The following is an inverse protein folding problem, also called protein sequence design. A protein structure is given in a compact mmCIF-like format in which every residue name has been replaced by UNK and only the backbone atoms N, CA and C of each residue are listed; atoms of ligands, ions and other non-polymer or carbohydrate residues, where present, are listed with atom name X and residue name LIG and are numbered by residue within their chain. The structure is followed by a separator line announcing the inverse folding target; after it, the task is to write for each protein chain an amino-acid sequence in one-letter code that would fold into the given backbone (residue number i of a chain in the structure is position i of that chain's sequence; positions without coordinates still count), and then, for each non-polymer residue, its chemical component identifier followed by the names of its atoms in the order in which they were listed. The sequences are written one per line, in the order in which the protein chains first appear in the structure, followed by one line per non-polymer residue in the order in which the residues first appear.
data_IF_798401337192
#
_entry.id   IF_798401337192
#
_cell.length_a   1.000
_cell.length_b   1.000
_cell.length_c   1.000
_cell.angle_alpha   90.00
_cell.angle_beta   90.00
_cell.angle_gamma   90.00
#
_symmetry.space_group_name_H-M   'P 1'
#
loop_
_entity.id
_entity.type
_entity.pdbx_description
1 polymer ?
#
# COMPACT_ATOMS: atom_id res chain seq x y z
N UNK A 1 13.66 4.34 -14.07
CA UNK A 1 15.32 3.89 -13.19
C UNK A 1 16.32 4.44 -13.73
N UNK A 2 17.41 5.28 -13.10
CA UNK A 2 18.73 5.58 -13.73
C UNK A 2 19.66 4.26 -13.68
N UNK A 3 19.74 4.07 -14.41
CA UNK A 3 20.64 2.69 -14.15
C UNK A 3 22.24 3.14 -13.62
N UNK A 4 22.58 4.19 -14.58
CA UNK A 4 23.99 4.44 -13.99
C UNK A 4 24.15 4.92 -12.30
N UNK A 5 23.05 5.79 -12.03
CA UNK A 5 22.56 6.08 -10.88
C UNK A 5 23.07 5.05 -9.69
N UNK A 6 21.46 3.76 -9.78
CA UNK A 6 21.86 3.04 -9.00
C UNK A 6 23.59 2.16 -8.87
N UNK A 7 23.90 2.11 -10.30
CA UNK A 7 25.11 1.55 -10.25
C UNK A 7 26.38 1.93 -9.43
N UNK A 8 26.90 3.05 -9.69
CA UNK A 8 27.22 4.20 -8.75
C UNK A 8 26.86 4.05 -7.10
N UNK A 9 25.57 4.10 -6.40
CA UNK A 9 25.55 4.02 -5.36
C UNK A 9 25.80 2.74 -4.70
N UNK A 10 25.49 1.44 -5.93
CA UNK A 10 26.07 0.13 -5.30
C UNK A 10 27.38 -0.32 -5.16
N UNK A 11 28.37 0.49 -6.26
CA UNK A 11 29.65 0.46 -6.23
C UNK A 11 30.32 0.85 -4.74
N UNK A 12 29.44 2.32 -4.63
CA UNK A 12 29.96 3.01 -3.45
C UNK A 12 29.84 2.41 -2.06
N UNK A 13 28.08 1.90 -1.81
CA UNK A 13 27.97 1.11 -0.69
C UNK A 13 29.26 -0.25 -0.49
N UNK A 14 29.33 -0.60 -1.65
CA UNK A 14 30.13 -2.27 -1.55
C UNK A 14 31.70 -1.53 -1.17
N UNK A 15 32.08 -0.54 -1.68
CA UNK A 15 33.81 0.03 -1.44
C UNK A 15 33.64 0.60 -0.12
N UNK A 16 32.65 1.19 0.70
CA UNK A 16 32.31 1.64 2.05
C UNK A 16 32.42 0.45 2.80
N UNK A 17 31.98 -0.62 2.37
CA UNK A 17 32.88 -2.16 3.33
C UNK A 17 33.72 -2.43 3.04
N UNK A 18 34.64 -2.25 2.05
CA UNK A 18 36.28 -2.60 1.87
C UNK A 18 36.15 -4.05 1.05
N UNK A 19 34.49 -4.30 0.54
CA UNK A 19 34.56 -5.24 0.25
C UNK A 19 34.92 -5.38 -1.56
N UNK A 20 35.45 -6.49 -2.02
CA UNK A 20 35.49 -6.71 -3.76
C UNK A 20 33.91 -7.61 -4.30
N UNK A 21 34.13 -7.55 -5.35
CA UNK A 21 33.27 -7.69 -5.67
C UNK A 21 32.54 -9.39 -5.41
N UNK A 22 33.89 -10.01 -5.69
CA UNK A 22 33.60 -11.35 -5.20
C UNK A 22 33.14 -11.70 -3.80
N UNK A 23 33.55 -11.00 -2.51
CA UNK A 23 32.80 -10.85 -1.67
C UNK A 23 31.75 -10.84 -1.31
N UNK A 24 30.67 -9.38 -2.18
CA UNK A 24 29.71 -9.25 -2.24
C UNK A 24 28.76 -10.44 -3.10
N UNK A 25 29.10 -11.12 -4.20
CA UNK A 25 29.15 -12.64 -4.78
C UNK A 25 28.90 -13.97 -3.26
N UNK A 26 29.78 -13.65 -2.51
CA UNK A 26 29.54 -14.78 -1.53
C UNK A 26 28.68 -14.58 -0.36
N UNK A 27 27.82 -12.92 0.14
CA UNK A 27 27.04 -12.92 0.96
C UNK A 27 25.90 -13.03 0.10
N UNK A 28 25.52 -12.84 -0.95
CA UNK A 28 24.23 -12.69 -2.21
C UNK A 28 23.77 -13.67 -2.43
N UNK A 29 24.90 -14.86 -3.07
CA UNK A 29 24.51 -15.65 -3.83
C UNK A 29 24.39 -15.05 -5.41
N UNK A 30 24.94 -13.63 -5.57
CA UNK A 30 24.44 -13.53 -7.06
C UNK A 30 25.78 -13.03 -7.56
N UNK A 31 26.17 -14.19 -8.41
CA UNK A 31 27.52 -13.92 -9.35
C UNK A 31 28.02 -12.45 -9.69
N UNK A 32 29.90 -12.48 -9.58
CA UNK A 32 30.50 -11.57 -9.46
C UNK A 32 30.34 -10.59 -10.96
N UNK A 33 29.75 -11.53 -11.71
CA UNK A 33 29.80 -10.77 -13.29
C UNK A 33 28.38 -10.23 -13.41
N UNK A 34 27.51 -10.59 -12.50
CA UNK A 34 25.90 -9.80 -12.49
C UNK A 34 26.03 -8.57 -11.85
N UNK A 35 27.03 -8.81 -10.44
CA UNK A 35 27.00 -7.56 -9.63
C UNK A 35 28.01 -6.36 -10.20
N UNK A 36 29.24 -6.97 -11.25
CA UNK A 36 29.33 -6.09 -12.17
C UNK A 36 28.90 -5.30 -13.04
N UNK A 37 28.01 -5.98 -13.49
CA UNK A 37 26.51 -5.66 -14.69
C UNK A 37 26.07 -4.41 -14.05
N UNK A 38 25.34 -4.83 -12.93
CA UNK A 38 24.90 -3.86 -12.17
C UNK A 38 25.27 -2.74 -11.63
N UNK A 39 26.81 -2.62 -11.01
CA UNK A 39 27.70 -1.40 -10.73
C UNK A 39 27.84 -0.65 -11.72
N UNK A 40 28.31 -1.35 -13.36
CA UNK A 40 28.49 -0.35 -14.60
C UNK A 40 26.80 0.38 -14.68
N UNK A 41 25.63 -0.09 -14.49
CA UNK A 41 24.23 0.63 -14.01
C UNK A 41 23.83 -0.51 -15.83
N UNK A 42 24.30 -1.41 -15.88
CA UNK A 42 23.83 -2.17 -16.93
C UNK A 42 22.68 -3.32 -16.41
N UNK A 43 21.42 -2.59 -15.86
CA UNK A 43 20.10 -2.82 -15.56
C UNK A 43 19.24 -3.99 -16.16
N UNK A 44 19.73 -3.75 -17.57
CA UNK A 44 18.64 -4.40 -18.63
C UNK A 44 18.26 -5.83 -18.58
N UNK A 45 17.94 -6.76 -18.72
CA UNK A 45 17.13 -8.00 -18.16
C UNK A 45 17.73 -8.51 -16.77
N UNK A 46 17.85 -7.37 -15.79
CA UNK A 46 18.26 -8.29 -14.53
C UNK A 46 16.65 -8.11 -13.83
N UNK A 47 16.48 -9.36 -13.27
CA UNK A 47 15.44 -9.55 -12.11
C UNK A 47 15.36 -8.80 -11.39
N UNK A 48 14.25 -7.96 -10.81
CA UNK A 48 14.20 -7.06 -9.47
C UNK A 48 14.41 -7.91 -8.11
N UNK A 49 14.13 -9.11 -7.98
CA UNK A 49 14.29 -9.90 -7.30
C UNK A 49 16.30 -10.09 -6.78
N UNK A 50 16.79 -10.27 -8.10
CA UNK A 50 18.63 -10.22 -7.87
C UNK A 50 18.94 -9.19 -7.72
N UNK A 51 18.61 -7.89 -8.08
CA UNK A 51 18.77 -6.79 -7.34
C UNK A 51 18.96 -6.14 -6.51
N UNK A 52 17.30 -6.63 -5.69
CA UNK A 52 16.91 -6.71 -4.48
C UNK A 52 17.76 -7.27 -3.24
N UNK A 53 18.32 -8.26 -3.84
CA UNK A 53 19.02 -9.35 -3.10
C UNK A 53 20.38 -8.90 -2.84
N UNK A 54 20.77 -8.37 -3.84
CA UNK A 54 22.47 -7.40 -4.06
C UNK A 54 22.50 -6.38 -3.06
N UNK A 55 21.35 -5.30 -2.95
CA UNK A 55 21.17 -3.97 -2.07
C UNK A 55 20.57 -4.86 -0.73
N UNK A 56 19.96 -5.37 -0.17
CA UNK A 56 19.95 -6.13 1.03
C UNK A 56 21.46 -6.74 1.33
N UNK A 57 21.97 -7.17 0.66
CA UNK A 57 23.60 -7.73 0.98
C UNK A 57 24.34 -6.58 1.23
N UNK A 58 23.96 -5.33 0.86
CA UNK A 58 24.73 -4.40 1.23
C UNK A 58 24.11 -3.43 2.52
N UNK A 59 23.01 -3.94 2.73
CA UNK A 59 22.31 -3.37 4.22
C UNK A 59 21.70 -1.97 3.39
N UNK A 60 20.92 -2.59 2.77
CA UNK A 60 20.41 -1.12 1.81
C UNK A 60 19.13 -1.58 1.50
N UNK A 61 17.77 -0.71 1.32
CA UNK A 61 16.52 -0.69 1.01
C UNK A 61 16.35 -0.11 -0.92
N UNK A 62 16.08 -1.12 -1.71
CA UNK A 62 15.67 -0.93 -2.91
C UNK A 62 14.21 -0.60 -2.87
N UNK A 63 13.81 1.09 -3.13
CA UNK A 63 12.75 1.65 -3.75
C UNK A 63 12.51 1.86 -4.91
N UNK A 64 11.46 1.46 -5.52
CA UNK A 64 10.77 1.51 -6.80
C UNK A 64 9.79 2.12 -6.95
N UNK A 65 10.02 3.45 -7.60
CA UNK A 65 9.36 4.16 -7.68
C UNK A 65 8.95 4.00 -9.51
N UNK A 66 7.45 4.35 -9.83
CA UNK A 66 6.98 4.52 -11.21
C UNK A 66 6.18 6.12 -11.31
N UNK A 67 7.01 6.63 -12.38
CA UNK A 67 6.53 8.15 -12.84
C UNK A 67 6.11 8.38 -14.04
N UNK A 68 4.91 9.07 -14.14
CA UNK A 68 4.50 9.42 -15.11
C UNK A 68 3.39 10.99 -14.92
N UNK A 69 3.92 11.48 -16.33
CA UNK A 69 3.55 12.94 -16.49
C UNK A 69 3.50 13.93 -15.21
N UNK A 70 4.66 14.16 -14.66
CA UNK A 70 4.96 15.12 -13.58
C UNK A 70 3.92 14.73 -12.40
N UNK A 71 3.74 13.56 -12.03
CA UNK A 71 3.36 12.95 -10.93
C UNK A 71 1.31 13.07 -11.30
N UNK A 72 1.40 12.96 -12.32
CA UNK A 72 -0.31 12.61 -12.33
C UNK A 72 -0.78 11.28 -11.91
N UNK A 73 0.09 10.30 -12.09
CA UNK A 73 -0.01 9.18 -11.14
C UNK A 73 -0.18 9.48 -9.83
N UNK A 74 0.65 10.16 -8.75
CA UNK A 74 0.52 10.09 -7.68
C UNK A 74 -0.97 10.83 -7.62
N UNK A 75 -1.30 12.27 -8.12
CA UNK A 75 -2.32 12.54 -8.26
C UNK A 75 -3.72 11.62 -8.35
N UNK A 76 -3.57 11.34 -9.17
CA UNK A 76 -4.32 9.85 -9.72
C UNK A 76 -5.16 9.18 -8.63
N UNK A 77 -3.88 8.47 -7.64
CA UNK A 77 -3.93 7.14 -6.95
C UNK A 77 -4.06 8.28 -5.37
N UNK A 78 -3.96 9.48 -5.37
CA UNK A 78 -4.35 10.35 -4.36
C UNK A 78 -6.12 10.65 -4.02
N UNK A 79 -6.48 11.01 -5.43
CA UNK A 79 -8.08 11.03 -5.75
C UNK A 79 -9.08 10.33 -5.48
N UNK A 80 -8.63 9.39 -5.95
CA UNK A 80 -9.22 7.76 -5.67
C UNK A 80 -8.82 7.23 -4.13
N UNK A 81 -7.97 7.87 -3.77
CA UNK A 81 -8.24 7.22 -2.20
C UNK A 81 -8.89 8.17 -1.14
N UNK A 82 -8.47 9.97 -1.51
CA UNK A 82 -9.37 10.77 -1.57
C UNK A 82 -11.20 10.42 -1.25
N UNK A 83 -11.69 10.26 -2.50
CA UNK A 83 -13.20 9.76 -2.79
C UNK A 83 -13.55 9.16 -2.01
N UNK A 84 -12.46 7.22 -1.79
CA UNK A 84 -13.04 6.41 -1.02
C UNK A 84 -13.17 7.00 0.46
N UNK A 85 -12.22 7.82 0.87
CA UNK A 85 -12.40 8.37 2.08
C UNK A 85 -13.56 9.03 2.78
N UNK A 86 -13.64 10.53 1.15
CA UNK A 86 -14.67 10.90 1.56
C UNK A 86 -16.00 10.33 1.77
N UNK A 87 -16.09 9.33 1.29
CA UNK A 87 -17.34 8.40 0.50
C UNK A 87 -17.40 7.41 2.22
N UNK A 88 -16.46 6.85 2.89
CA UNK A 88 -16.43 5.92 3.87
C UNK A 88 -16.83 7.07 5.32
N UNK A 89 -16.06 8.32 5.24
CA UNK A 89 -16.11 8.76 5.93
C UNK A 89 -17.55 9.58 6.17
N UNK A 90 -18.33 9.64 5.02
CA UNK A 90 -20.38 10.15 4.93
C UNK A 90 -20.60 9.43 5.33
N UNK A 91 -20.09 7.89 5.37
CA UNK A 91 -21.52 7.31 5.76
C UNK A 91 -20.87 6.50 7.08
N UNK A 92 -19.52 6.88 7.70
CA UNK A 92 -20.24 6.59 9.33
C UNK A 92 -20.14 7.50 9.90
N UNK A 93 -20.50 8.84 9.27
CA UNK A 93 -21.07 9.83 10.31
C UNK A 93 -22.73 9.89 10.14
N UNK A 94 -22.97 9.91 9.06
CA UNK A 94 -24.27 9.00 8.90
C UNK A 94 -24.93 8.63 10.03
N UNK A 95 -24.06 7.28 10.29
CA UNK A 95 -24.31 6.05 11.30
C UNK A 95 -23.92 6.68 12.87
N UNK A 96 -23.48 7.73 12.93
CA UNK A 96 -22.93 8.37 14.40
C UNK A 96 -22.42 8.59 14.64
N UNK A 97 -21.22 8.38 13.99
CA UNK A 97 -19.43 8.19 14.20
C UNK A 97 -18.98 9.77 14.09
N UNK A 98 -18.26 9.92 15.14
CA UNK A 98 -17.37 11.09 14.75
C UNK A 98 -16.09 10.77 14.12
N UNK A 99 -15.80 11.26 12.94
CA UNK A 99 -14.35 10.97 12.02
C UNK A 99 -13.87 11.71 12.06
N UNK A 100 -12.47 12.22 12.80
CA UNK A 100 -10.93 12.65 11.93
C UNK A 100 -10.23 11.81 10.71
N UNK A 101 -9.31 12.54 9.67
CA UNK A 101 -8.96 12.15 8.56
C UNK A 101 -7.91 12.34 8.85
N UNK A 102 -6.74 11.46 8.12
CA UNK A 102 -5.16 11.32 8.20
C UNK A 102 -4.49 11.96 9.72
N UNK A 103 -4.81 11.30 10.61
CA UNK A 103 -4.54 11.51 12.16
C UNK A 103 -2.96 10.70 12.17
N UNK A 104 -2.27 11.64 12.25
CA UNK A 104 -0.64 11.35 12.34
C UNK A 104 -0.43 11.16 13.79
N UNK A 105 0.80 10.07 13.93
CA UNK A 105 1.22 9.71 15.08
C UNK A 105 2.59 9.55 15.03
N UNK A 106 3.24 9.43 16.26
CA UNK A 106 5.01 9.15 16.36
C UNK A 106 5.00 8.69 18.03
N UNK A 107 5.37 7.20 17.80
CA UNK A 107 5.30 6.88 19.19
C UNK A 107 6.64 5.55 19.23
N UNK A 108 7.59 5.83 20.20
CA UNK A 108 8.01 4.28 20.24
C UNK A 108 9.15 3.93 18.90
N UNK A 109 9.60 5.19 18.03
CA UNK A 109 10.32 4.99 16.71
C UNK A 109 9.00 4.53 15.79
N UNK A 110 7.80 4.46 16.39
CA UNK A 110 6.74 3.88 14.80
C UNK A 110 6.45 4.95 14.60
N UNK A 111 6.16 5.47 13.19
CA UNK A 111 5.47 7.12 13.01
C UNK A 111 4.63 6.37 11.58
N UNK A 112 3.44 7.37 11.30
CA UNK A 112 2.95 6.80 10.60
C UNK A 112 1.65 8.15 9.88
N UNK A 113 0.31 7.65 9.77
CA UNK A 113 -0.90 8.17 9.90
C UNK A 113 -2.14 7.68 9.60
N UNK A 114 -3.09 7.27 10.54
CA UNK A 114 -4.25 6.53 10.11
C UNK A 114 -5.49 7.38 9.30
N UNK A 115 -5.64 6.80 7.89
CA UNK A 115 -6.57 7.41 6.97
C UNK A 115 -7.70 7.92 7.47
N UNK A 116 -8.91 7.26 8.37
CA UNK A 116 -9.75 7.66 9.19
C UNK A 116 -9.74 7.05 10.34
N UNK A 117 -9.62 7.96 11.64
CA UNK A 117 -9.56 7.28 13.02
C UNK A 117 -11.85 8.10 13.36
N UNK A 118 -12.14 6.86 13.53
CA UNK A 118 -13.70 7.33 14.11
C UNK A 118 -13.80 6.87 15.57
N UNK A 119 -15.05 7.34 16.24
CA UNK A 119 -15.20 7.05 17.45
C UNK A 119 -16.75 7.42 17.97
N UNK A 120 -17.39 6.02 18.67
CA UNK A 120 -18.84 6.71 18.67
C UNK A 120 -19.25 6.49 20.07
N UNK A 121 -19.60 7.40 20.85
CA UNK A 121 -19.93 8.08 22.21
C UNK A 121 -20.90 6.81 22.45
N UNK A 122 -21.95 6.18 22.02
CA UNK A 122 -22.27 5.39 22.68
C UNK A 122 -21.95 3.95 22.90
N UNK A 123 -21.53 3.51 22.38
CA UNK A 123 -20.43 2.23 22.29
C UNK A 123 -19.32 2.11 22.92
N UNK A 124 -18.80 3.33 22.76
CA UNK A 124 -17.07 4.00 23.41
C UNK A 124 -16.75 3.06 22.20
N UNK A 125 -16.66 2.51 21.14
CA UNK A 125 -15.96 2.22 20.53
C UNK A 125 -15.26 3.07 19.10
N UNK A 126 -13.62 2.86 18.84
CA UNK A 126 -12.93 3.21 18.61
C UNK A 126 -12.55 2.36 17.10
N UNK A 127 -12.64 2.99 16.15
CA UNK A 127 -12.84 2.54 14.56
C UNK A 127 -11.55 3.08 13.49
N UNK A 128 -10.80 2.17 13.53
CA UNK A 128 -9.32 2.24 12.63
C UNK A 128 -9.57 2.18 10.95
N UNK A 129 -9.34 3.03 10.40
CA UNK A 129 -9.54 2.39 8.65
C UNK A 129 -8.89 2.66 7.93
N UNK A 130 -8.49 1.93 7.16
CA UNK A 130 -7.10 1.73 6.33
C UNK A 130 -8.19 1.75 5.16
N UNK A 131 -7.47 2.95 4.01
CA UNK A 131 -8.33 2.80 2.81
C UNK A 131 -7.22 2.72 1.75
N UNK A 132 -7.04 1.78 1.23
CA UNK A 132 -6.26 1.30 -0.34
C UNK A 132 -7.39 1.24 -1.80
N UNK A 133 -6.97 1.99 -2.30
CA UNK A 133 -7.23 2.45 -3.89
C UNK A 133 -6.89 1.18 -4.79
N UNK A 134 -5.46 0.72 -4.38
CA UNK A 134 -4.88 -0.61 -4.91
C UNK A 134 -4.35 -1.50 -3.78
N UNK A 135 -4.18 -2.70 -3.93
CA UNK A 135 -3.88 -3.71 -2.74
C UNK A 135 -2.55 -4.40 -3.79
N UNK A 136 -1.25 -3.99 -3.47
CA UNK A 136 -0.35 -4.13 -3.76
C UNK A 136 0.71 -5.06 -3.33
N UNK A 137 0.56 -4.85 -1.77
CA UNK A 137 1.27 -5.54 -1.12
C UNK A 137 -0.14 -6.39 0.15
N UNK A 138 -0.01 -7.13 0.25
CA UNK A 138 -0.93 -8.02 1.20
C UNK A 138 -0.35 -7.75 2.71
N UNK A 139 0.76 -8.56 2.80
CA UNK A 139 1.06 -8.73 4.03
C UNK A 139 1.44 -7.40 4.73
N UNK A 140 2.27 -6.25 3.76
CA UNK A 140 2.50 -5.20 4.27
C UNK A 140 1.13 -4.48 4.69
N UNK A 141 0.28 -4.60 3.80
CA UNK A 141 -1.23 -3.53 4.56
C UNK A 141 -1.17 -4.06 5.62
N UNK A 142 -1.71 -5.89 6.12
CA UNK A 142 -1.81 -6.06 7.11
C UNK A 142 -1.49 -5.96 8.58
N UNK A 143 0.35 -5.75 7.76
CA UNK A 143 1.00 -5.97 9.52
C UNK A 143 0.93 -3.80 9.82
N UNK A 144 0.94 -3.34 8.54
CA UNK A 144 0.43 -1.28 8.52
C UNK A 144 -0.59 -0.82 9.25
N UNK A 145 -1.36 -1.67 8.95
CA UNK A 145 -3.26 -1.96 9.78
C UNK A 145 -2.59 -2.29 11.24
N UNK A 146 -2.41 -3.24 11.52
CA UNK A 146 -2.28 -3.92 12.97
C UNK A 146 -1.61 -3.03 13.70
N UNK A 147 0.00 -2.32 13.21
CA UNK A 147 0.17 -1.51 13.92
C UNK A 147 -0.50 0.03 14.05
N UNK A 148 -1.11 0.29 13.61
CA UNK A 148 -2.16 1.18 13.37
C UNK A 148 -3.20 1.25 14.24
N UNK A 149 -3.94 0.09 14.66
CA UNK A 149 -4.92 -0.32 15.96
C UNK A 149 -3.99 -0.59 16.76
N UNK A 150 -2.95 -1.13 17.08
CA UNK A 150 -1.99 -1.11 18.29
C UNK A 150 -1.87 0.23 19.21
N UNK A 151 -1.94 1.05 18.35
CA UNK A 151 -1.68 2.79 18.57
C UNK A 151 -2.62 3.47 18.67
N UNK A 152 -3.60 3.33 17.93
CA UNK A 152 -4.70 4.31 17.87
C UNK A 152 -5.81 4.51 19.23
N UNK A 153 -5.69 3.93 20.52
CA UNK A 153 -6.42 4.14 21.48
C UNK A 153 -5.51 5.07 22.71
N UNK A 154 -3.70 5.23 22.16
CA UNK A 154 -3.26 6.08 22.82
C UNK A 154 -3.27 7.51 22.21
N UNK A 155 -3.27 7.07 20.88
CA UNK A 155 -3.04 8.47 19.49
C UNK A 155 -4.63 9.48 20.00
N UNK A 156 -5.83 8.40 20.63
CA UNK A 156 -7.25 8.73 20.79
C UNK A 156 -6.89 9.79 22.32
N UNK A 157 -6.85 9.00 23.22
CA UNK A 157 -6.74 9.63 24.55
C UNK A 157 -5.85 11.05 24.44
N UNK A 158 -5.10 10.87 23.92
CA UNK A 158 -3.90 11.82 24.16
C UNK A 158 -4.23 13.32 22.63
N UNK A 159 -4.71 13.37 21.96
CA UNK A 159 -5.08 13.97 20.90
C UNK A 159 -6.66 14.30 20.92
N UNK A 160 -7.94 13.76 21.59
CA UNK A 160 -9.08 13.83 21.22
C UNK A 160 -9.50 13.97 23.25
N UNK A 161 -8.92 13.27 23.70
CA UNK A 161 -9.50 13.00 25.19
C UNK A 161 -10.66 11.57 25.41
N UNK A 162 -9.69 10.99 24.19
CA UNK A 162 -11.10 9.90 24.34
C UNK A 162 -10.76 8.61 24.35
N UNK A 163 -10.94 7.49 25.50
CA UNK A 163 -11.02 5.95 25.85
C UNK A 163 -11.80 5.21 25.28
N UNK A 164 -11.51 4.36 24.06
CA UNK A 164 -12.50 3.12 23.78
C UNK A 164 -12.37 2.15 24.93
N UNK A 165 -13.48 1.52 24.82
CA UNK A 165 -13.85 -0.10 25.41
C UNK A 165 -13.35 -1.17 24.91
N UNK A 166 -13.47 -0.32 23.35
CA UNK A 166 -13.40 -1.77 22.42
C UNK A 166 -13.00 -0.79 20.91
N UNK A 167 -12.18 -1.70 20.05
CA UNK A 167 -11.35 -1.23 19.07
C UNK A 167 -11.76 -1.88 17.78
N UNK A 168 -12.08 -1.58 16.79
CA UNK A 168 -12.74 -1.96 15.21
C UNK A 168 -11.47 -1.74 14.28
N UNK A 169 -11.37 -2.50 13.55
CA UNK A 169 -10.35 -2.77 12.60
C UNK A 169 -10.81 -2.93 11.40
N UNK A 170 -10.63 -2.00 10.37
CA UNK A 170 -11.90 -2.23 9.10
C UNK A 170 -10.65 -1.65 7.69
N UNK A 171 -10.61 -2.54 6.85
CA UNK A 171 -9.73 -2.26 5.58
C UNK A 171 -10.93 -2.17 4.43
N UNK A 172 -10.52 -0.97 4.08
CA UNK A 172 -11.48 -0.45 2.60
C UNK A 172 -11.06 -0.85 1.59
N UNK A 173 -11.47 -1.13 0.42
CA UNK A 173 -10.70 -1.26 -0.85
C UNK A 173 -12.23 -1.03 -1.94
N UNK A 174 -12.15 -0.48 -3.10
CA UNK A 174 -12.88 -0.42 -4.11
C UNK A 174 -13.51 -1.54 -4.58
N UNK A 175 -14.77 -1.46 -4.87
CA UNK A 175 -15.55 -2.37 -5.22
C UNK A 175 -15.44 -3.19 -6.59
N UNK A 176 -14.22 -2.40 -7.09
CA UNK A 176 -13.82 -3.02 -8.08
C UNK A 176 -13.54 -4.57 -8.54
N UNK A 177 -13.15 -4.91 -9.68
CA UNK A 177 -13.33 -6.53 -9.95
C UNK A 177 -11.40 -6.85 -9.57
N UNK A 178 -10.71 -6.48 -10.02
CA UNK A 178 -9.43 -6.58 -9.36
C UNK A 178 -9.28 -6.38 -7.67
N UNK A 179 -9.91 -5.62 -6.99
CA UNK A 179 -9.17 -5.90 -5.57
C UNK A 179 -10.27 -7.05 -5.06
N UNK A 180 -11.38 -7.44 -5.48
CA UNK A 180 -12.15 -8.73 -5.25
C UNK A 180 -11.48 -9.74 -5.46
N UNK A 181 -10.73 -10.05 -6.93
CA UNK A 181 -9.97 -11.06 -6.92
C UNK A 181 -8.60 -11.13 -6.50
N UNK A 182 -7.90 -10.17 -6.21
CA UNK A 182 -6.84 -10.18 -5.31
C UNK A 182 -7.21 -10.69 -3.92
N UNK A 183 -8.44 -10.09 -3.66
CA UNK A 183 -8.66 -10.70 -2.02
C UNK A 183 -9.01 -12.79 -2.18
N UNK A 184 -9.31 -12.54 -3.43
CA UNK A 184 -10.15 -14.06 -3.61
C UNK A 184 -8.98 -15.03 -3.15
N UNK A 185 -7.67 -14.72 -4.20
CA UNK A 185 -6.91 -15.50 -3.91
C UNK A 185 -5.62 -15.78 -2.99
N UNK A 186 -6.21 -15.05 -2.18
CA UNK A 186 -5.46 -15.12 -0.75
C UNK A 186 -6.66 -14.94 0.19
N UNK A 187 -7.66 -15.71 0.68
CA UNK A 187 -8.94 -15.34 0.92
C UNK A 187 -8.37 -16.11 2.54
N UNK A 188 -7.68 -16.83 2.71
CA UNK A 188 -7.25 -17.87 4.10
C UNK A 188 -7.13 -17.20 4.88
N UNK A 189 -5.99 -15.29 4.03
CA UNK A 189 -5.31 -14.71 5.00
C UNK A 189 -6.30 -13.67 5.48
N UNK A 190 -7.07 -13.16 4.59
CA UNK A 190 -8.38 -12.15 4.72
C UNK A 190 -9.47 -12.50 5.78
N UNK A 191 -9.55 -13.80 5.68
CA UNK A 191 -10.99 -14.51 6.32
C UNK A 191 -10.13 -14.87 7.92
N UNK A 192 -9.04 -15.22 7.74
CA UNK A 192 -8.05 -14.93 9.18
C UNK A 192 -7.76 -13.89 9.66
N UNK A 193 -7.43 -12.86 9.26
CA UNK A 193 -7.16 -11.11 9.72
C UNK A 193 -8.27 -10.52 9.89
N UNK A 194 -9.73 -10.36 8.66
CA UNK A 194 -10.42 -9.41 8.41
C UNK A 194 -11.82 -10.63 7.89
N UNK A 195 -11.96 -10.90 9.11
CA UNK A 195 -13.38 -12.45 8.58
C UNK A 195 -14.61 -11.38 8.42
N UNK A 196 -14.94 -10.32 9.58
CA UNK A 196 -16.49 -9.09 9.17
C UNK A 196 -16.69 -8.97 7.85
N UNK A 197 -17.57 -9.49 6.39
CA UNK A 197 -17.76 -8.25 5.72
C UNK A 197 -19.43 -7.94 5.53
N UNK A 198 -19.70 -7.42 4.35
CA UNK A 198 -20.85 -7.44 4.07
C UNK A 198 -21.77 -6.88 5.12
N UNK A 199 -22.92 -7.74 5.32
CA UNK A 199 -24.40 -7.25 5.84
C UNK A 199 -23.86 -6.96 7.29
N UNK A 200 -23.04 -8.11 7.98
CA UNK A 200 -22.59 -8.63 9.34
C UNK A 200 -21.96 -7.07 9.73
N UNK A 201 -20.52 -6.51 8.65
CA UNK A 201 -20.08 -5.32 9.28
C UNK A 201 -21.00 -4.40 9.10
N UNK A 202 -22.32 -3.91 7.85
CA UNK A 202 -23.04 -2.57 7.97
C UNK A 202 -23.41 -2.78 9.45
N UNK A 203 -24.05 -3.96 9.81
CA UNK A 203 -24.98 -4.15 11.06
C UNK A 203 -24.15 -3.76 12.51
N UNK A 204 -22.68 -4.03 12.43
CA UNK A 204 -21.87 -3.78 13.66
C UNK A 204 -21.35 -2.12 12.69
N UNK A 205 -21.52 -1.35 12.39
CA UNK A 205 -21.20 -0.26 11.92
C UNK A 205 -21.84 0.96 12.95
N UNK A 206 -23.61 0.24 12.19
CA UNK A 206 -24.47 0.93 13.09
C UNK A 206 -24.68 1.16 14.53
N UNK A 207 -24.45 -0.51 15.17
CA UNK A 207 -24.89 -0.50 16.49
C UNK A 207 -23.42 -1.56 16.74
N UNK A 208 -22.54 -0.71 17.53
CA UNK A 208 -20.70 -1.56 17.43
C UNK A 208 -21.35 -2.16 18.63
N UNK A 209 -20.59 -3.61 19.03
CA UNK A 209 -20.54 -4.25 19.86
C UNK A 209 -19.51 -5.00 19.74
N UNK A 210 -18.89 -4.60 20.93
CA UNK A 210 -17.02 -5.29 21.16
C UNK A 210 -15.97 -4.64 19.39
N UNK A 211 -15.38 -5.25 19.89
CA UNK A 211 -13.59 -5.29 18.76
C UNK A 211 -14.58 -6.10 17.84
N UNK A 212 -14.35 -5.66 16.08
CA UNK A 212 -13.95 -5.82 15.09
C UNK A 212 -13.15 -6.31 14.09
N UNK A 213 -12.97 -6.39 13.49
CA UNK A 213 -12.18 -6.85 11.89
C UNK A 213 -12.76 -7.07 10.95
N UNK A 214 -12.55 -6.54 9.74
CA UNK A 214 -13.57 -6.34 8.83
C UNK A 214 -12.74 -5.76 7.48
N UNK A 215 -13.40 -6.34 6.69
CA UNK A 215 -13.47 -5.88 5.42
C UNK A 215 -14.65 -4.87 4.29
N UNK A 216 -14.35 -3.88 3.48
CA UNK A 216 -15.64 -3.09 3.07
C UNK A 216 -14.72 -3.18 1.52
N UNK A 217 -15.60 -3.62 0.46
CA UNK A 217 -15.49 -3.30 -0.76
C UNK A 217 -16.75 -2.36 -1.13
N UNK A 218 -16.21 -0.59 -0.92
CA UNK A 218 -17.03 0.71 -1.18
C UNK A 218 -17.39 0.72 -2.86
N UNK A 219 -18.36 1.12 -3.76
CA UNK A 219 -18.44 1.50 -5.14
C UNK A 219 -17.69 2.57 -5.12
N UNK A 220 -16.92 2.75 -6.55
CA UNK A 220 -16.06 3.75 -7.08
C UNK A 220 -16.85 5.19 -7.33
N UNK A 221 -17.01 5.87 -6.40
CA UNK A 221 -18.50 7.04 -6.89
C UNK A 221 -17.62 7.67 -8.25
N UNK A 222 -15.83 7.11 -8.62
CA UNK A 222 -15.81 7.57 -10.02
C UNK A 222 -16.02 6.77 -11.15
N UNK A 223 -16.79 5.61 -10.74
CA UNK A 223 -17.74 5.44 -12.26
C UNK A 223 -19.35 5.69 -12.16
N UNK A 224 -19.45 6.74 -11.06
CA UNK A 224 -20.78 6.62 -10.89
C UNK A 224 -21.48 8.41 -11.56
N UNK A 225 -20.21 9.31 -11.90
CA UNK A 225 -20.33 10.39 -12.41
C UNK A 225 -19.95 10.62 -13.87
N UNK A 226 -18.90 9.67 -14.51
CA UNK A 226 -18.14 9.74 -15.30
C UNK A 226 -19.18 9.06 -16.46
N UNK A 227 -20.37 9.81 -17.40
CA UNK A 227 -20.90 8.89 -18.48
C UNK A 227 -19.61 8.58 -19.43
N UNK A 228 -20.07 7.71 -19.49
CA UNK A 228 -19.30 6.46 -20.12
C UNK A 228 -17.82 7.15 -21.58
N UNK A 229 -17.17 7.54 -20.82
CA UNK A 229 -15.71 7.79 -21.74
C UNK A 229 -15.40 6.29 -22.19
N UNK A 230 -15.49 5.31 -23.17
CA UNK A 230 -14.80 4.55 -23.68
C UNK A 230 -13.55 5.08 -24.24
N UNK A 231 -12.82 4.91 -22.98
CA UNK A 231 -11.24 4.67 -22.79
C UNK A 231 -11.21 3.27 -24.71
N UNK A 232 -11.75 4.30 -25.40
CA UNK A 232 -11.05 3.19 -26.56
C UNK A 232 -9.48 2.60 -26.81
N UNK A 233 -9.44 1.35 -26.89
CA UNK A 233 -7.80 0.75 -26.18
C UNK A 233 -6.89 1.11 -27.63
N UNK A 234 -6.35 1.71 -27.20
CA UNK A 234 -5.02 2.20 -27.80
C UNK A 234 -3.99 1.34 -28.03
N UNK A 235 -4.29 0.22 -29.32
CA UNK A 235 -3.66 -0.13 -30.26
C UNK A 235 -2.43 0.17 -30.47
N UNK A 236 -0.96 -0.23 -29.80
CA UNK A 236 0.23 -0.11 -29.90
C UNK A 236 0.71 -0.51 -31.33
N UNK A 237 0.58 -0.48 -32.24
CA UNK A 237 1.39 -1.14 -33.53
C UNK A 237 2.90 -1.19 -33.38
N UNK A 238 2.89 -2.44 -32.91
CA UNK A 238 4.49 -2.58 -33.30
C UNK A 238 4.84 -2.40 -34.45
N UNK A 239 5.65 -1.85 -34.70
CA UNK A 239 6.85 -1.43 -35.95
C UNK A 239 7.67 -2.83 -36.02
N UNK A 240 6.99 -3.83 -36.76
CA UNK A 240 8.15 -4.84 -37.42
C UNK A 240 9.02 -3.81 -38.21
N UNK A 241 10.48 -4.34 -37.75
CA UNK A 241 11.69 -3.49 -38.08
C UNK A 241 11.61 -4.44 -39.49
N UNK A 242 11.36 -3.96 -40.94
CA UNK A 242 11.82 -4.47 -41.96
C UNK A 242 13.78 -4.65 -41.66
N UNK A 243 14.16 -5.88 -42.25
CA UNK A 243 15.66 -6.10 -42.13
C UNK A 243 15.89 -5.52 -44.19
N UNK A 244 16.91 -4.65 -44.12
CA UNK A 244 17.01 -4.71 -45.57
C UNK A 244 18.25 -5.70 -45.69
N UNK A 245 17.54 -6.48 -46.45
CA UNK A 245 18.58 -7.71 -47.33
C UNK A 245 19.74 -6.84 -48.19
N UNK A 246 20.97 -7.65 -47.86
CA UNK A 246 22.20 -7.29 -48.88
C UNK A 246 22.41 -6.08 -49.29
#
# INVERSE_FOLDING_TARGET
MDGRKVGASLRALRRRRAWRQADLERATGVSRSAVSLMELGRLDGVAIGTLRRVVEGLDASLVIDVRWRGGALDRLLDERHAALAATVATILRTDGWHVEVEVSYSRYGERGSIDLLAWQASSRTLLVVEIKSELTSIEETLRKHDQKVRLAPAVAAERFGWRPAAVGRLLVLPAGTAARRRVARHASLFDAALPVRGRALRTWIRDPRGPLSGLWFVPDSSQAGVKRDRTTPQRVRCRSGGLPSA
#
